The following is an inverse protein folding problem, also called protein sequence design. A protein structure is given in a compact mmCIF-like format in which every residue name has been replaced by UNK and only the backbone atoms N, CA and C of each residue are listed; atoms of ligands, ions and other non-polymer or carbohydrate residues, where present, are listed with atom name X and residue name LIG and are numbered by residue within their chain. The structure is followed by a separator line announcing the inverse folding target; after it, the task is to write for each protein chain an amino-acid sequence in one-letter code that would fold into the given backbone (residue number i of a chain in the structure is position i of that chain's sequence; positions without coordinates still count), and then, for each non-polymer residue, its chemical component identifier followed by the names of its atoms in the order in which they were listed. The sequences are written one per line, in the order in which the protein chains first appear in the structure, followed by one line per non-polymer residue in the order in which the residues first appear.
data_IF_934615174769
#
_entry.id   IF_934615174769
#
_cell.length_a   1.000
_cell.length_b   1.000
_cell.length_c   1.000
_cell.angle_alpha   90.00
_cell.angle_beta   90.00
_cell.angle_gamma   90.00
#
_symmetry.space_group_name_H-M   'P 1'
#
loop_
_entity.id
_entity.type
_entity.pdbx_description
1 polymer ?
#
# COMPACT_ATOMS: atom_id res chain seq x y z
N UNK A 1 -10.92 3.01 23.99
CA UNK A 1 -12.02 3.21 22.51
C UNK A 1 -11.07 2.49 21.86
N UNK A 2 -11.98 1.41 21.35
CA UNK A 2 -10.96 0.71 19.98
C UNK A 2 -11.55 1.17 19.03
N UNK A 3 -11.07 1.95 18.46
CA UNK A 3 -11.26 2.50 16.57
C UNK A 3 -10.94 1.27 15.77
N UNK A 4 -11.95 0.67 15.47
CA UNK A 4 -11.41 -0.24 14.66
C UNK A 4 -10.97 -0.08 13.24
N UNK A 5 -10.06 0.13 12.74
CA UNK A 5 -9.38 0.71 11.50
C UNK A 5 -10.17 -0.11 10.33
N UNK A 6 -11.03 0.76 10.10
CA UNK A 6 -12.16 0.68 8.72
C UNK A 6 -10.99 0.02 7.21
N UNK A 7 -11.15 -1.15 7.02
CA UNK A 7 -10.32 -1.64 5.88
C UNK A 7 -10.94 -0.37 4.57
N UNK A 8 -10.36 -0.18 3.61
CA UNK A 8 -10.70 0.27 2.40
C UNK A 8 -11.88 -0.35 1.42
N UNK A 9 -12.08 -1.60 1.76
CA UNK A 9 -13.10 -2.59 1.30
C UNK A 9 -13.84 -2.23 2.07
N UNK A 10 -14.17 -1.95 3.36
CA UNK A 10 -15.31 -1.75 4.12
C UNK A 10 -15.88 -0.37 3.91
N UNK A 11 -14.70 0.62 4.03
CA UNK A 11 -15.46 1.72 3.51
C UNK A 11 -16.36 1.94 1.61
N UNK A 12 -15.90 1.02 1.28
CA UNK A 12 -16.91 0.98 0.11
C UNK A 12 -17.77 0.11 0.00
N UNK A 13 -18.26 -0.91 0.65
CA UNK A 13 -18.95 -1.39 1.46
C UNK A 13 -20.46 -0.62 1.60
N UNK A 14 -19.52 0.16 2.60
CA UNK A 14 -20.59 0.97 3.19
C UNK A 14 -21.20 1.94 2.12
N UNK A 15 -19.79 2.58 1.36
CA UNK A 15 -20.40 3.85 0.32
C UNK A 15 -21.55 2.91 -0.51
N UNK A 16 -21.37 1.37 -0.94
CA UNK A 16 -22.61 0.62 -1.75
C UNK A 16 -23.59 0.57 -1.22
N UNK A 17 -23.66 -0.17 0.23
CA UNK A 17 -25.28 -0.24 0.70
C UNK A 17 -26.05 1.30 0.89
N UNK A 18 -25.25 2.76 0.88
CA UNK A 18 -26.37 4.07 0.74
C UNK A 18 -26.22 3.93 -0.63
N UNK A 19 -25.47 3.47 -1.79
CA UNK A 19 -25.84 3.93 -3.21
C UNK A 19 -27.26 3.37 -3.37
N UNK A 20 -28.25 3.88 -4.13
CA UNK A 20 -29.40 3.35 -5.02
C UNK A 20 -28.80 2.79 -5.98
N UNK A 21 -29.03 1.61 -6.20
CA UNK A 21 -28.35 0.83 -6.85
C UNK A 21 -29.62 -0.69 -6.76
N UNK A 22 -29.73 -1.29 -8.03
CA UNK A 22 -30.90 -2.66 -7.73
C UNK A 22 -29.53 -3.50 -7.35
N UNK A 23 -30.18 -5.06 -6.73
CA UNK A 23 -29.94 -5.80 -6.02
C UNK A 23 -28.84 -6.48 -6.77
N UNK A 24 -28.97 -6.72 -8.45
CA UNK A 24 -28.50 -7.69 -9.02
C UNK A 24 -26.79 -7.05 -9.45
N UNK A 25 -27.18 -5.45 -9.83
CA UNK A 25 -25.94 -4.59 -9.40
C UNK A 25 -25.00 -4.71 -8.28
N UNK A 26 -25.79 -4.21 -7.07
CA UNK A 26 -25.44 -4.38 -5.98
C UNK A 26 -24.14 -5.51 -5.40
N UNK A 27 -24.60 -6.84 -6.04
CA UNK A 27 -24.34 -7.82 -6.07
C UNK A 27 -22.82 -8.39 -6.69
N UNK A 28 -22.66 -7.54 -7.95
CA UNK A 28 -21.33 -7.76 -8.67
C UNK A 28 -20.96 -6.79 -8.15
N UNK A 29 -21.21 -5.38 -7.48
CA UNK A 29 -20.50 -4.37 -7.28
C UNK A 29 -19.47 -5.21 -5.99
N UNK A 30 -20.19 -5.79 -5.11
CA UNK A 30 -19.51 -6.45 -4.31
C UNK A 30 -18.60 -7.13 -4.50
N UNK A 31 -18.79 -8.20 -5.60
CA UNK A 31 -17.51 -8.78 -6.48
C UNK A 31 -16.11 -7.91 -7.07
N UNK A 32 -16.62 -7.07 -7.49
CA UNK A 32 -15.77 -5.67 -8.31
C UNK A 32 -14.45 -5.19 -6.98
N UNK A 33 -15.67 -4.50 -5.70
CA UNK A 33 -15.01 -4.43 -4.25
C UNK A 33 -13.73 -5.57 -4.16
N UNK A 34 -13.78 -6.82 -4.06
CA UNK A 34 -13.04 -7.87 -3.63
C UNK A 34 -11.84 -7.84 -4.38
N UNK A 35 -12.31 -7.29 -5.64
CA UNK A 35 -10.91 -7.30 -6.58
C UNK A 35 -10.01 -6.00 -6.43
N UNK A 36 -10.63 -5.02 -6.05
CA UNK A 36 -9.70 -3.92 -5.70
C UNK A 36 -8.09 -4.27 -4.59
N UNK A 37 -7.23 -3.81 -5.36
CA UNK A 37 -5.58 -3.97 -4.43
C UNK A 37 -5.55 -2.76 -3.27
N UNK A 38 -4.77 -2.82 -2.65
CA UNK A 38 -4.20 -1.86 -1.61
C UNK A 38 -3.82 -0.28 -2.26
N UNK A 39 -4.08 -0.17 -3.33
CA UNK A 39 -3.14 1.02 -4.29
C UNK A 39 -4.88 1.96 -5.36
N UNK A 40 -5.40 0.62 -5.08
CA UNK A 40 -6.85 1.27 -4.99
C UNK A 40 -7.39 0.68 -6.66
N UNK A 41 -6.58 -0.22 -7.47
CA UNK A 41 -6.77 -0.49 -8.39
C UNK A 41 -7.73 -1.97 -8.67
N UNK A 42 -8.23 -2.07 -9.70
CA UNK A 42 -9.23 -3.17 -9.89
C UNK A 42 -8.20 -3.72 -10.81
N UNK A 43 -8.17 -5.05 -10.28
CA UNK A 43 -7.08 -6.21 -10.81
C UNK A 43 -7.70 -7.27 -11.86
N UNK A 44 -9.10 -7.48 -11.65
CA UNK A 44 -9.72 -8.43 -11.75
C UNK A 44 -10.24 -7.82 -13.19
N UNK A 45 -9.65 -8.43 -14.21
CA UNK A 45 -11.18 -8.52 -15.42
C UNK A 45 -12.37 -8.16 -15.97
N UNK A 46 -12.94 -7.26 -16.40
CA UNK A 46 -14.45 -7.65 -16.51
C UNK A 46 -15.27 -8.27 -16.79
N UNK A 47 -14.71 -9.21 -17.50
CA UNK A 47 -14.95 -10.59 -18.04
C UNK A 47 -14.62 -11.50 -16.98
N UNK A 48 -14.31 -11.84 -16.38
CA UNK A 48 -13.68 -12.46 -14.85
C UNK A 48 -14.49 -12.35 -14.03
N UNK A 49 -14.96 -11.16 -13.99
CA UNK A 49 -16.01 -10.43 -13.26
C UNK A 49 -17.53 -11.32 -13.08
N UNK A 50 -17.45 -10.75 -14.56
CA UNK A 50 -19.36 -11.42 -15.49
C UNK A 50 -19.33 -12.88 -15.10
N UNK A 51 -18.10 -13.53 -15.47
CA UNK A 51 -18.14 -15.16 -15.58
C UNK A 51 -18.27 -15.25 -14.02
N UNK A 52 -17.42 -15.16 -12.81
CA UNK A 52 -17.71 -15.11 -11.84
C UNK A 52 -18.83 -14.73 -10.64
N UNK A 53 -19.63 -13.84 -11.64
CA UNK A 53 -20.93 -13.41 -10.83
C UNK A 53 -22.51 -13.93 -11.78
N UNK A 54 -21.77 -14.62 -12.57
CA UNK A 54 -23.12 -15.12 -13.45
C UNK A 54 -23.94 -14.11 -13.93
N UNK A 55 -23.34 -12.92 -14.33
CA UNK A 55 -24.12 -11.78 -15.42
C UNK A 55 -23.22 -11.76 -16.10
N UNK A 56 -23.57 -10.99 -17.31
CA UNK A 56 -23.51 -10.13 -18.71
C UNK A 56 -22.42 -8.91 -18.35
N UNK A 57 -21.37 -9.03 -19.45
CA UNK A 57 -20.13 -8.54 -19.67
C UNK A 57 -20.73 -6.88 -19.08
N UNK A 58 -21.80 -6.36 -19.99
CA UNK A 58 -22.56 -4.93 -19.53
C UNK A 58 -22.99 -4.34 -18.19
N UNK A 59 -23.33 -5.71 -17.18
CA UNK A 59 -23.97 -5.86 -15.73
C UNK A 59 -22.78 -5.34 -15.13
N UNK A 60 -21.60 -6.03 -15.49
CA UNK A 60 -20.16 -6.16 -14.60
C UNK A 60 -19.58 -4.49 -15.13
N UNK A 61 -20.36 -4.50 -15.95
CA UNK A 61 -19.07 -2.33 -16.42
C UNK A 61 -19.95 -1.58 -15.98
N UNK A 62 -21.41 -1.89 -15.57
CA UNK A 62 -22.24 -0.90 -14.74
C UNK A 62 -21.93 -0.57 -13.37
N UNK A 63 -21.87 -2.09 -13.10
CA UNK A 63 -21.37 -2.42 -11.27
C UNK A 63 -20.07 -2.07 -11.30
N UNK A 64 -18.96 -1.80 -12.13
CA UNK A 64 -17.36 -1.13 -11.98
C UNK A 64 -18.02 0.35 -11.97
N UNK A 65 -18.75 0.97 -13.14
CA UNK A 65 -18.83 2.34 -13.25
C UNK A 65 -19.32 3.14 -11.66
N UNK A 66 -20.18 2.00 -10.99
CA UNK A 66 -20.99 2.28 -9.76
C UNK A 66 -19.30 2.96 -9.07
N UNK A 67 -19.08 1.32 -8.83
CA UNK A 67 -18.00 1.40 -7.68
C UNK A 67 -16.71 2.66 -8.02
N UNK A 68 -16.69 3.15 -9.23
CA UNK A 68 -15.80 4.40 -9.80
C UNK A 68 -16.24 5.69 -9.62
N UNK A 69 -17.50 5.59 -9.20
CA UNK A 69 -18.02 6.79 -8.64
C UNK A 69 -17.71 6.84 -7.00
N UNK A 70 -17.15 6.04 -6.25
CA UNK A 70 -17.22 5.88 -4.61
C UNK A 70 -16.14 7.17 -4.77
N UNK A 71 -15.80 7.52 -3.17
CA UNK A 71 -14.94 7.74 -2.47
C UNK A 71 -14.01 6.82 -2.19
N UNK A 72 -12.54 7.42 -2.40
CA UNK A 72 -11.59 8.05 -3.06
C UNK A 72 -11.59 8.13 -4.47
N UNK A 73 -11.98 9.52 -5.09
CA UNK A 73 -11.61 9.53 -6.89
C UNK A 73 -10.33 8.92 -7.38
N UNK A 74 -10.76 7.77 -8.36
CA UNK A 74 -10.44 7.27 -9.20
C UNK A 74 -10.10 5.55 -8.42
N UNK A 75 -10.69 5.17 -7.42
CA UNK A 75 -11.07 3.73 -7.37
C UNK A 75 -11.68 3.36 -8.21
N UNK A 76 -11.17 2.03 -7.92
CA UNK A 76 -11.61 1.05 -9.20
C UNK A 76 -11.10 1.05 -10.66
N UNK A 77 -10.19 1.83 -10.98
CA UNK A 77 -9.45 1.88 -11.92
C UNK A 77 -8.69 0.61 -12.31
N UNK A 78 -8.80 0.62 -13.63
CA UNK A 78 -7.63 -0.75 -14.14
C UNK A 78 -6.18 -0.22 -14.06
N UNK A 79 -6.01 1.06 -14.65
CA UNK A 79 -4.71 1.62 -14.71
C UNK A 79 -4.49 3.18 -14.47
N UNK A 80 -3.49 3.48 -14.19
CA UNK A 80 -3.01 4.79 -14.09
C UNK A 80 -4.02 5.56 -14.84
N UNK A 81 -3.83 5.70 -16.50
CA UNK A 81 -4.91 6.63 -16.81
C UNK A 81 -5.70 6.79 -16.63
N UNK A 82 -6.93 5.47 -16.63
CA UNK A 82 -8.32 5.63 -16.11
C UNK A 82 -8.34 5.97 -14.71
N UNK A 83 -7.33 6.17 -13.41
CA UNK A 83 -7.24 6.43 -12.34
C UNK A 83 -7.50 7.38 -12.64
N UNK A 84 -6.35 9.00 -13.10
CA UNK A 84 -6.30 10.42 -13.32
C UNK A 84 -7.41 10.65 -14.15
N UNK A 85 -8.71 9.82 -15.35
CA UNK A 85 -9.37 10.80 -15.93
C UNK A 85 -10.45 10.49 -15.23
N UNK A 86 -10.86 9.86 -14.25
CA UNK A 86 -11.26 9.60 -13.43
C UNK A 86 -11.64 10.64 -12.38
N UNK A 87 -10.42 10.51 -11.80
CA UNK A 87 -9.86 12.11 -11.11
C UNK A 87 -10.58 13.86 -11.51
N UNK A 88 -9.92 13.74 -12.60
CA UNK A 88 -10.51 15.07 -13.82
C UNK A 88 -11.70 15.20 -13.63
N UNK A 89 -12.65 14.25 -14.73
CA UNK A 89 -13.92 14.23 -14.68
C UNK A 89 -14.90 14.57 -13.13
N UNK A 90 -14.04 13.89 -11.94
CA UNK A 90 -14.68 13.92 -10.59
C UNK A 90 -14.87 15.75 -10.30
N UNK A 91 -13.35 16.24 -10.24
CA UNK A 91 -13.40 17.91 -10.40
C UNK A 91 -13.83 18.76 -11.45
N UNK A 92 -14.62 17.82 -12.53
CA UNK A 92 -14.68 19.04 -13.42
C UNK A 92 -13.96 19.49 -14.90
N UNK A 93 -12.83 18.93 -14.29
CA UNK A 93 -11.56 19.44 -15.21
C UNK A 93 -11.46 18.25 -16.30
N UNK A 94 -11.93 17.56 -16.74
CA UNK A 94 -12.14 16.55 -18.13
C UNK A 94 -11.76 17.36 -19.21
N UNK A 95 -11.17 18.15 -19.61
CA UNK A 95 -10.71 18.87 -21.08
C UNK A 95 -10.27 18.25 -21.96
N UNK A 96 -10.57 18.12 -23.20
CA UNK A 96 -9.94 17.35 -23.97
C UNK A 96 -8.87 17.22 -24.20
N UNK A 97 -7.87 18.74 -23.85
CA UNK A 97 -6.21 18.65 -24.02
C UNK A 97 -5.52 17.71 -22.70
N UNK A 98 -6.55 17.52 -21.76
CA UNK A 98 -6.17 17.20 -20.45
C UNK A 98 -6.13 15.52 -20.47
N UNK A 99 -7.01 15.41 -20.76
CA UNK A 99 -7.51 14.05 -21.24
C UNK A 99 -6.56 12.88 -22.42
N UNK A 100 -6.54 13.64 -23.50
CA UNK A 100 -5.07 13.64 -24.66
C UNK A 100 -3.67 13.38 -24.10
N UNK A 101 -3.45 14.87 -22.57
CA UNK A 101 -2.36 14.13 -22.30
C UNK A 101 -2.38 13.40 -21.49
N UNK A 102 -2.87 13.06 -20.89
CA UNK A 102 -2.87 11.57 -20.02
C UNK A 102 -2.86 10.47 -20.77
N UNK A 103 -4.16 10.33 -21.78
CA UNK A 103 -4.08 9.05 -22.64
C UNK A 103 -2.84 9.04 -23.17
N UNK A 104 -2.24 9.91 -23.95
CA UNK A 104 -1.48 9.52 -25.19
C UNK A 104 0.18 10.17 -24.65
N UNK A 105 0.39 10.92 -23.45
CA UNK A 105 1.58 11.54 -23.87
C UNK A 105 2.30 10.99 -21.96
N UNK A 106 1.73 10.37 -21.28
CA UNK A 106 2.23 10.27 -19.98
C UNK A 106 3.70 9.90 -19.74
N UNK A 107 4.01 9.11 -20.75
CA UNK A 107 5.16 8.48 -21.21
C UNK A 107 6.39 9.48 -21.76
N UNK A 108 5.80 10.99 -22.57
CA UNK A 108 6.75 11.49 -22.18
C UNK A 108 7.16 12.89 -21.77
N UNK A 109 5.62 12.70 -20.85
CA UNK A 109 6.35 13.77 -19.52
C UNK A 109 7.13 12.73 -18.69
N UNK A 110 6.91 12.01 -18.81
CA UNK A 110 7.61 11.23 -17.61
C UNK A 110 9.18 11.07 -18.01
N UNK A 111 9.51 10.88 -19.02
CA UNK A 111 10.72 11.07 -20.01
C UNK A 111 11.12 12.37 -20.36
N UNK A 112 10.33 13.28 -19.52
CA UNK A 112 11.12 14.56 -19.45
C UNK A 112 11.04 15.51 -20.86
N UNK A 113 10.09 14.67 -21.93
CA UNK A 113 10.25 15.71 -22.91
C UNK A 113 9.48 16.81 -23.58
N UNK A 114 9.35 17.70 -22.69
CA UNK A 114 8.66 18.29 -22.91
C UNK A 114 8.33 19.69 -24.04
N UNK A 115 9.93 19.86 -24.45
CA UNK A 115 9.83 20.70 -26.01
C UNK A 115 9.49 19.91 -26.79
N UNK A 116 9.43 19.01 -26.94
CA UNK A 116 9.48 17.98 -28.32
C UNK A 116 7.82 17.77 -28.42
N UNK A 117 7.14 17.60 -27.05
CA UNK A 117 5.58 17.51 -26.61
C UNK A 117 4.84 19.12 -27.29
N UNK A 118 5.15 20.01 -27.01
CA UNK A 118 4.97 21.47 -26.69
C UNK A 118 5.01 21.83 -28.43
N UNK A 119 5.94 21.32 -28.79
CA UNK A 119 5.56 21.06 -30.35
C UNK A 119 4.99 20.53 -30.96
N UNK A 120 4.69 19.22 -30.62
CA UNK A 120 4.04 18.04 -31.61
C UNK A 120 2.25 18.71 -31.28
N UNK A 121 2.40 18.89 -30.01
CA UNK A 121 0.75 19.91 -29.80
C UNK A 121 0.27 20.78 -30.53
N UNK A 122 1.73 21.81 -30.66
CA UNK A 122 1.26 23.42 -31.35
C UNK A 122 1.15 24.11 -30.12
N UNK A 123 1.36 24.26 -28.76
CA UNK A 123 1.00 24.86 -27.76
C UNK A 123 2.27 25.71 -27.17
N UNK A 124 2.43 26.51 -26.08
CA UNK A 124 4.07 27.34 -25.81
C UNK A 124 3.98 25.92 -24.71
N UNK A 125 5.60 25.45 -24.15
CA UNK A 125 5.79 25.45 -22.69
C UNK A 125 5.44 25.35 -21.51
N UNK A 126 5.15 27.17 -21.59
CA UNK A 126 4.11 27.37 -20.16
C UNK A 126 3.18 26.88 -20.11
N UNK A 127 1.96 26.66 -21.73
CA UNK A 127 0.38 26.72 -21.44
C UNK A 127 1.02 24.69 -21.13
N UNK A 128 1.89 24.01 -21.71
CA UNK A 128 2.07 22.88 -21.48
C UNK A 128 2.40 22.44 -19.84
N UNK A 129 3.56 22.89 -18.82
CA UNK A 129 3.48 23.24 -17.88
C UNK A 129 2.09 23.76 -16.72
N UNK A 130 1.55 24.45 -17.08
CA UNK A 130 0.14 24.67 -16.61
C UNK A 130 -0.69 23.12 -16.52
N UNK A 131 -0.64 22.41 -17.33
CA UNK A 131 -1.63 21.35 -17.72
C UNK A 131 -0.78 19.62 -17.38
N UNK A 132 0.64 20.10 -17.05
CA UNK A 132 1.01 19.38 -16.17
C UNK A 132 1.28 19.15 -14.74
N UNK A 133 0.90 20.29 -14.15
CA UNK A 133 0.65 20.95 -12.78
C UNK A 133 -0.83 20.65 -12.64
N UNK A 134 -1.47 20.39 -13.33
CA UNK A 134 -2.94 20.39 -13.31
C UNK A 134 -2.99 18.80 -12.58
N UNK A 135 -2.48 17.63 -13.47
CA UNK A 135 -1.99 16.38 -13.10
C UNK A 135 -1.35 16.01 -11.99
N UNK A 136 -0.33 16.37 -11.89
CA UNK A 136 0.45 16.50 -10.39
C UNK A 136 -0.18 16.36 -9.19
N UNK A 137 -0.95 17.38 -9.24
CA UNK A 137 -2.50 17.36 -8.53
C UNK A 137 -2.99 15.69 -7.99
N UNK A 138 -3.03 15.36 -9.02
CA UNK A 138 -4.10 14.42 -8.83
C UNK A 138 -3.06 12.92 -7.94
N UNK A 139 -3.79 12.09 -7.47
CA UNK A 139 -3.08 11.03 -6.76
C UNK A 139 -3.26 9.60 -7.81
N UNK A 140 -2.42 9.06 -7.71
CA UNK A 140 -1.67 7.58 -8.65
C UNK A 140 -2.13 6.51 -8.26
N UNK A 141 -2.76 6.75 -6.69
CA UNK A 141 -2.98 5.69 -5.57
C UNK A 141 -4.00 6.04 -4.59
N UNK A 142 -5.41 5.83 -4.89
CA UNK A 142 -6.29 6.51 -4.55
C UNK A 142 -6.25 5.91 -3.18
N UNK A 143 -6.13 4.50 -3.28
CA UNK A 143 -6.14 3.53 -1.95
C UNK A 143 -5.59 3.92 -0.85
N UNK A 144 -4.27 4.31 -0.93
CA UNK A 144 -3.13 4.94 -0.07
C UNK A 144 -4.32 6.21 0.95
N UNK A 145 -5.02 6.99 0.29
CA UNK A 145 -5.74 8.04 1.15
C UNK A 145 -6.75 6.92 2.49
N UNK A 146 -7.16 6.25 2.37
CA UNK A 146 -7.64 5.46 3.54
C UNK A 146 -6.82 4.23 4.20
N UNK A 147 -5.26 4.29 3.26
CA UNK A 147 -4.61 3.23 4.60
C UNK A 147 -3.80 4.84 5.47
N UNK A 148 -3.61 5.80 5.00
CA UNK A 148 -3.04 6.84 5.60
C UNK A 148 -3.74 7.10 7.15
N UNK A 149 -4.90 6.60 7.05
CA UNK A 149 -5.46 6.71 8.66
C UNK A 149 -5.29 5.69 9.51
N UNK A 150 -4.17 4.68 8.81
CA UNK A 150 -3.09 3.86 10.31
C UNK A 150 -2.90 5.21 11.20
N UNK A 151 -3.29 5.32 12.32
CA UNK A 151 -2.35 5.69 13.44
C UNK A 151 -0.58 5.08 13.41
N UNK A 152 -0.05 5.39 13.08
CA UNK A 152 1.24 5.42 13.28
C UNK A 152 1.48 5.05 15.20
N UNK A 153 1.49 4.42 15.41
CA UNK A 153 1.70 3.99 16.75
C UNK A 153 3.49 4.05 16.94
N UNK A 154 3.87 5.09 17.34
CA UNK A 154 4.67 5.11 17.61
C UNK A 154 4.91 4.25 19.17
N UNK A 155 5.15 2.78 18.90
CA UNK A 155 5.81 1.96 20.41
C UNK A 155 7.09 2.39 20.67
N UNK A 156 6.64 3.00 21.67
CA UNK A 156 8.15 3.43 22.49
C UNK A 156 8.80 2.25 23.06
N UNK A 157 10.19 2.47 22.55
CA UNK A 157 11.04 1.47 23.07
C UNK A 157 11.58 1.46 24.84
N UNK A 158 11.22 2.28 25.19
CA UNK A 158 11.78 2.61 26.66
C UNK A 158 10.53 3.61 26.86
N UNK A 159 9.81 3.69 28.21
CA UNK A 159 9.01 4.19 28.97
C UNK A 159 9.59 4.86 30.15
N UNK A 160 9.42 5.73 30.97
CA UNK A 160 10.44 6.52 31.63
C UNK A 160 9.13 7.23 32.93
N UNK A 161 9.15 5.78 34.33
CA UNK A 161 8.12 6.28 35.21
C UNK A 161 8.53 6.45 36.20
N UNK A 162 7.86 7.51 36.81
CA UNK A 162 8.53 7.92 38.54
C UNK A 162 7.95 7.02 39.13
N UNK A 163 9.21 6.61 40.41
CA UNK A 163 9.34 5.62 41.21
C UNK A 163 9.75 6.63 42.46
N UNK A 164 8.53 6.90 43.35
CA UNK A 164 9.00 8.17 44.29
C UNK A 164 9.18 9.35 43.82
N UNK A 165 10.91 10.15 44.17
CA UNK A 165 11.47 10.59 43.83
C UNK A 165 12.34 10.86 42.63
N UNK A 166 12.37 9.21 42.49
CA UNK A 166 13.55 8.75 41.11
C UNK A 166 12.45 8.59 40.21
N UNK A 167 13.18 8.16 39.02
CA UNK A 167 13.03 7.96 37.70
C UNK A 167 13.40 6.72 37.47
N UNK A 168 12.54 5.66 37.04
CA UNK A 168 12.64 4.18 36.34
C UNK A 168 12.40 4.00 35.02
N UNK A 169 13.78 3.44 34.46
CA UNK A 169 13.45 3.00 32.75
C UNK A 169 12.91 1.94 32.62
N UNK A 170 11.86 2.03 32.06
CA UNK A 170 11.67 0.59 31.93
C UNK A 170 11.04 0.43 30.38
N UNK A 171 12.19 -0.98 29.97
CA UNK A 171 11.74 -1.17 28.41
C UNK A 171 10.87 -1.87 28.07
N UNK A 172 10.06 -1.63 26.73
CA UNK A 172 9.54 -2.68 26.31
C UNK A 172 9.97 -3.97 25.30
N UNK A 173 10.04 -4.53 26.16
CA UNK A 173 10.69 -6.10 25.70
C UNK A 173 9.36 -6.69 24.58
N UNK A 174 8.06 -6.27 24.23
CA UNK A 174 7.44 -6.61 23.67
C UNK A 174 7.57 -7.09 21.94
N UNK A 175 8.41 -6.22 21.60
CA UNK A 175 8.50 -6.19 20.13
C UNK A 175 10.29 -6.76 19.72
N UNK A 176 10.95 -7.19 20.82
CA UNK A 176 12.30 -7.58 20.68
C UNK A 176 11.89 -9.20 20.65
N UNK A 177 12.29 -9.56 19.59
CA UNK A 177 11.84 -11.10 19.38
C UNK A 177 13.39 -11.87 20.11
N UNK A 178 13.04 -12.99 21.32
CA UNK A 178 13.89 -13.61 22.05
C UNK A 178 14.62 -14.78 21.34
N UNK A 179 15.50 -14.12 20.65
CA UNK A 179 16.28 -15.15 19.78
C UNK A 179 17.19 -16.35 20.74
N UNK A 180 16.69 -16.96 20.83
CA UNK A 180 17.98 -18.57 21.49
C UNK A 180 18.16 -19.24 20.14
N UNK A 181 19.57 -19.75 20.34
CA UNK A 181 19.90 -20.70 19.97
C UNK A 181 19.41 -21.98 20.14
N UNK A 182 18.96 -23.00 18.91
CA UNK A 182 18.25 -24.18 19.40
C UNK A 182 19.11 -25.27 19.81
N UNK A 183 18.73 -25.74 20.85
CA UNK A 183 19.52 -26.86 21.51
C UNK A 183 19.73 -28.46 20.30
N UNK A 184 19.11 -28.28 19.28
CA UNK A 184 19.14 -29.62 18.54
C UNK A 184 20.26 -29.18 17.77
N UNK A 185 20.75 -27.77 16.95
CA UNK A 185 21.64 -27.93 16.48
C UNK A 185 22.98 -27.68 16.85
N UNK A 186 22.84 -27.84 18.29
CA UNK A 186 23.89 -27.56 19.49
C UNK A 186 24.65 -29.44 19.19
N UNK A 187 23.73 -30.28 19.59
CA UNK A 187 23.61 -31.59 19.40
C UNK A 187 24.29 -31.56 18.12
N UNK A 188 23.80 -31.45 17.20
CA UNK A 188 24.19 -32.00 15.91
C UNK A 188 26.03 -31.20 15.49
N UNK A 189 26.32 -30.29 16.48
CA UNK A 189 27.69 -30.14 16.28
C UNK A 189 28.38 -31.48 17.02
N UNK A 190 28.05 -31.88 18.46
CA UNK A 190 28.81 -32.81 19.23
C UNK A 190 28.17 -34.10 18.20
N UNK A 191 27.59 -34.14 17.22
CA UNK A 191 27.13 -35.56 17.21
C UNK A 191 28.83 -36.03 15.96
N UNK A 192 29.13 -37.35 16.94
CA UNK A 192 30.41 -37.47 15.29
C UNK A 192 30.25 -38.14 13.99
N UNK A 193 28.60 -38.40 13.99
CA UNK A 193 28.39 -39.26 12.44
C UNK A 193 27.64 -37.43 11.28
N UNK A 194 28.34 -36.50 12.15
CA UNK A 194 27.46 -35.17 11.15
C UNK A 194 28.88 -34.87 10.36
N UNK A 195 28.24 -34.63 9.14
CA UNK A 195 29.59 -34.38 8.28
C UNK A 195 30.02 -33.12 8.21
N UNK A 196 31.10 -33.40 7.83
CA UNK A 196 31.61 -31.62 7.82
C UNK A 196 31.30 -30.53 7.38
N UNK A 197 30.42 -30.61 6.10
CA UNK A 197 30.10 -29.48 5.05
C UNK A 197 29.07 -29.57 6.31
N UNK A 198 28.10 -29.90 6.90
CA UNK A 198 26.47 -29.59 7.84
C UNK A 198 27.42 -28.63 9.05
N UNK A 199 28.41 -29.44 9.61
CA UNK A 199 29.08 -28.67 11.04
C UNK A 199 29.60 -27.21 10.42
N UNK A 200 30.11 -27.34 9.12
CA UNK A 200 30.61 -26.10 8.86
C UNK A 200 29.67 -25.08 8.49
N UNK A 201 28.36 -25.15 8.27
CA UNK A 201 27.48 -24.72 7.38
C UNK A 201 26.86 -24.44 9.46
N UNK A 202 26.58 -25.16 9.97
CA UNK A 202 25.59 -24.70 11.72
C UNK A 202 26.64 -23.97 12.24
N UNK A 203 28.41 -24.03 12.01
CA UNK A 203 29.03 -23.22 12.88
C UNK A 203 28.82 -21.57 12.36
N UNK A 204 28.86 -21.20 10.87
CA UNK A 204 28.95 -20.59 10.19
C UNK A 204 27.36 -19.32 10.74
N UNK A 205 26.19 -20.67 10.67
CA UNK A 205 24.87 -19.91 10.93
C UNK A 205 24.84 -19.46 12.88
N UNK A 206 25.38 -20.40 13.40
CA UNK A 206 25.86 -20.11 15.12
C UNK A 206 26.43 -18.28 15.02
N UNK A 207 27.47 -18.36 14.63
CA UNK A 207 28.60 -17.38 14.26
C UNK A 207 27.63 -16.01 14.13
N UNK A 208 27.19 -15.92 13.29
CA UNK A 208 26.18 -14.91 12.38
C UNK A 208 24.78 -14.77 13.76
N UNK A 209 24.21 -15.97 13.94
CA UNK A 209 23.53 -15.87 15.39
C UNK A 209 24.06 -15.08 17.11
N UNK A 210 24.91 -15.41 16.33
CA UNK A 210 25.87 -15.14 17.91
C UNK A 210 26.07 -13.39 17.51
N UNK A 211 26.33 -12.86 16.99
CA UNK A 211 26.50 -11.35 16.59
C UNK A 211 25.33 -10.44 16.40
N UNK A 212 24.44 -11.00 15.76
CA UNK A 212 22.96 -10.19 15.76
C UNK A 212 22.40 -10.25 17.66
N UNK A 213 22.83 -11.40 18.15
CA UNK A 213 22.84 -10.96 19.18
C UNK A 213 23.14 -9.94 20.31
N UNK A 214 24.27 -10.05 20.33
CA UNK A 214 25.41 -9.11 20.77
C UNK A 214 25.08 -7.57 20.19
N UNK A 215 24.80 -7.60 18.61
CA UNK A 215 24.75 -6.06 18.18
C UNK A 215 22.81 -5.58 19.05
N UNK A 216 22.18 -6.36 19.38
CA UNK A 216 20.79 -6.35 19.80
C UNK A 216 21.02 -5.53 21.30
N UNK A 217 21.91 -6.51 22.07
CA UNK A 217 21.99 -6.51 23.93
C UNK A 217 23.25 -4.90 23.65
N UNK A 218 23.77 -4.79 23.03
CA UNK A 218 24.49 -3.71 22.54
C UNK A 218 23.68 -2.08 22.23
N UNK A 219 22.42 -2.62 21.93
CA UNK A 219 21.75 -1.26 20.90
C UNK A 219 21.02 -1.32 22.66
N UNK A 220 20.32 -2.39 23.21
CA UNK A 220 19.62 -1.95 24.38
C UNK A 220 20.58 -1.46 25.80
N UNK A 221 21.90 -1.68 25.81
CA UNK A 221 22.89 -1.01 26.64
C UNK A 221 22.63 0.67 26.42
N UNK A 222 22.72 1.10 24.94
CA UNK A 222 22.99 2.08 24.45
C UNK A 222 21.88 3.21 24.78
N UNK A 223 20.62 2.52 24.42
CA UNK A 223 19.42 3.08 24.80
C UNK A 223 19.60 3.43 26.39
N UNK A 224 19.82 2.64 27.10
CA UNK A 224 19.86 2.06 28.69
C UNK A 224 20.57 4.04 29.14
N UNK A 225 21.41 4.09 28.16
CA UNK A 225 22.66 4.93 28.69
C UNK A 225 22.15 6.21 28.08
N UNK A 226 21.28 6.14 27.33
CA UNK A 226 20.69 7.94 26.71
C UNK A 226 19.85 8.03 27.13
N UNK A 227 18.82 7.66 27.72
CA UNK A 227 17.44 7.62 28.30
C UNK A 227 17.71 7.51 30.16
#
# INVERSE_FOLDING_TARGET
SITSDVSMQEQLLNQLRVADSDPETTRVAEAVIGGIDESGYLKTHPADIATGSGCTLQEAEKAIRLVQSFDPPGIGARDLKECLILQLRRLGKDTPELVDLVENHLEDIARNKLPQLAKARNISLEKLNGEIAEIKKLNPCPGNVIADIKPVYIVPEVTVERDGDDFKVVYNDSYIPHLRISKFYLKMLEDPNTSDDVRSYIRNKLTNGNGLMKSLEQRQKTIKRIA
#
